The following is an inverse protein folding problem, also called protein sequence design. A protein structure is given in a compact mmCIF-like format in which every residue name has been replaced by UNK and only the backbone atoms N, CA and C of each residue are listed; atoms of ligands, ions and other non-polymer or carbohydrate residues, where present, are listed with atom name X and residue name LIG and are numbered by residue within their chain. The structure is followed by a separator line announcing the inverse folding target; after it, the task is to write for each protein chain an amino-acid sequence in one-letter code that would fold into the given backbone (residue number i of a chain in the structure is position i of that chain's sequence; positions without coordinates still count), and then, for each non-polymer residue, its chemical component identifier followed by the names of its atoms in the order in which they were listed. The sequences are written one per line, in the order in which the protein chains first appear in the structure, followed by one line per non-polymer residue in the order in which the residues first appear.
data_IF_141265946256
#
_entry.id   IF_141265946256
#
_cell.length_a   1.000
_cell.length_b   1.000
_cell.length_c   1.000
_cell.angle_alpha   90.00
_cell.angle_beta   90.00
_cell.angle_gamma   90.00
#
_symmetry.space_group_name_H-M   'P 1'
#
loop_
_entity.id
_entity.type
_entity.pdbx_description
1 polymer ?
#
# COMPACT_ATOMS: atom_id res chain seq x y z
N UNK A 1 -16.37 -3.29 19.20
CA UNK A 1 -16.00 -4.48 18.59
C UNK A 1 -15.23 -4.14 17.18
N UNK A 2 -13.80 -4.81 17.05
CA UNK A 2 -13.43 -4.71 16.17
C UNK A 2 -13.59 -5.68 15.03
N UNK A 3 -13.56 -5.39 13.60
CA UNK A 3 -13.53 -6.07 12.72
C UNK A 3 -12.19 -5.96 11.52
N UNK A 4 -12.46 -7.26 11.20
CA UNK A 4 -11.09 -7.55 11.00
C UNK A 4 -11.58 -7.97 9.13
N UNK A 5 -10.76 -7.13 8.45
CA UNK A 5 -10.29 -6.92 7.02
C UNK A 5 -9.12 -7.88 6.73
N UNK A 6 -9.17 -9.04 5.67
CA UNK A 6 -8.19 -9.55 5.29
C UNK A 6 -8.35 -9.09 3.48
N UNK A 7 -7.01 -8.24 2.81
CA UNK A 7 -6.58 -8.52 1.42
C UNK A 7 -5.52 -8.75 1.32
N UNK A 8 -5.98 -9.97 0.04
CA UNK A 8 -5.36 -10.83 -1.08
C UNK A 8 -4.19 -9.71 -1.59
N UNK A 9 -2.97 -10.20 -1.83
CA UNK A 9 -1.97 -9.45 -2.40
C UNK A 9 -1.41 -10.03 -3.90
N UNK A 10 -2.05 -9.33 -4.84
CA UNK A 10 -1.38 -10.33 -5.52
C UNK A 10 0.62 -10.76 -5.44
N UNK A 11 0.75 -11.40 -6.21
CA UNK A 11 2.75 -11.64 -5.94
C UNK A 11 3.77 -10.67 -6.90
N UNK A 12 2.63 -10.06 -7.64
CA UNK A 12 3.37 -8.69 -8.35
C UNK A 12 3.94 -7.71 -7.13
N UNK A 13 3.15 -7.55 -6.44
CA UNK A 13 3.02 -6.38 -5.10
C UNK A 13 4.03 -6.73 -3.89
N UNK A 14 4.20 -7.47 -4.00
CA UNK A 14 5.03 -8.27 -2.83
C UNK A 14 6.23 -7.58 -2.45
N UNK A 15 6.82 -7.30 -3.51
CA UNK A 15 8.07 -6.27 -3.09
C UNK A 15 7.56 -4.55 -3.10
N UNK A 16 6.19 -4.05 -2.74
CA UNK A 16 5.83 -3.26 -2.12
C UNK A 16 4.66 -3.58 -1.17
N UNK A 17 4.76 -4.39 -0.76
CA UNK A 17 3.93 -4.76 0.60
C UNK A 17 4.07 -3.94 1.86
N UNK A 18 5.93 -3.72 1.92
CA UNK A 18 6.59 -3.07 3.15
C UNK A 18 6.14 -1.37 3.43
N UNK A 19 6.84 -1.03 1.93
CA UNK A 19 6.30 0.57 2.14
C UNK A 19 5.06 0.97 1.93
N UNK A 20 3.74 0.28 1.13
CA UNK A 20 2.36 0.83 1.39
C UNK A 20 2.15 0.11 2.77
N UNK A 21 2.34 -0.51 4.36
CA UNK A 21 1.86 -0.97 4.85
C UNK A 21 2.51 -0.27 5.90
N UNK A 22 3.90 0.24 5.88
CA UNK A 22 4.40 1.41 6.71
C UNK A 22 3.96 2.71 6.37
N UNK A 23 3.50 3.27 5.28
CA UNK A 23 2.64 4.23 4.72
C UNK A 23 1.43 4.24 5.45
N UNK A 24 0.74 3.17 5.95
CA UNK A 24 -0.57 2.97 6.13
C UNK A 24 -0.84 3.25 7.98
N UNK A 25 0.25 2.28 8.47
CA UNK A 25 0.47 2.63 10.06
C UNK A 25 0.61 4.58 10.16
N UNK A 26 1.37 4.92 9.22
CA UNK A 26 1.77 6.35 9.57
C UNK A 26 0.79 7.05 9.18
N UNK A 27 -0.34 7.17 8.42
CA UNK A 27 -1.76 7.50 8.26
C UNK A 27 -3.00 7.29 9.38
N UNK A 28 -3.21 6.07 9.22
CA UNK A 28 -4.28 5.79 10.15
C UNK A 28 -3.34 4.81 11.40
N UNK A 29 -3.19 5.71 12.34
CA UNK A 29 -2.78 4.98 13.72
C UNK A 29 -3.41 4.16 14.57
N UNK A 30 -4.73 4.49 14.49
CA UNK A 30 -5.62 3.74 15.39
C UNK A 30 -5.78 2.33 14.90
N UNK A 31 -5.16 2.29 13.19
CA UNK A 31 -5.65 0.59 12.87
C UNK A 31 -4.04 -0.26 13.50
N UNK A 32 -4.73 -1.47 13.64
CA UNK A 32 -4.05 -2.77 14.00
C UNK A 32 -3.70 -3.40 12.52
N UNK A 33 -2.45 -3.06 11.85
CA UNK A 33 -1.95 -3.35 10.05
C UNK A 33 -0.95 -4.66 10.71
N UNK A 34 -0.93 -5.36 10.15
CA UNK A 34 0.25 -6.61 10.06
C UNK A 34 0.18 -6.88 8.04
N UNK A 35 1.31 -7.70 7.86
CA UNK A 35 0.98 -8.38 6.58
C UNK A 35 2.16 -8.99 6.53
N UNK A 36 2.13 -9.84 5.65
CA UNK A 36 2.70 -10.94 4.75
C UNK A 36 2.96 -10.72 3.57
N UNK A 37 3.88 -11.58 2.49
CA UNK A 37 4.15 -11.65 1.41
C UNK A 37 2.85 -11.99 0.40
N UNK A 38 2.02 -12.05 1.26
CA UNK A 38 0.73 -12.70 0.15
C UNK A 38 -0.66 -11.52 0.54
N UNK A 39 -0.39 -11.13 2.18
CA UNK A 39 -1.91 -11.10 2.53
C UNK A 39 -1.54 -9.64 3.36
N UNK A 40 -2.44 -8.74 3.79
CA UNK A 40 -2.81 -7.35 4.64
C UNK A 40 -3.98 -7.62 5.18
N UNK A 41 -3.49 -7.54 6.99
CA UNK A 41 -4.78 -7.72 7.82
C UNK A 41 -5.01 -6.64 8.34
N UNK A 42 -6.20 -6.00 8.67
CA UNK A 42 -6.22 -4.91 9.24
C UNK A 42 -7.04 -4.97 10.55
N UNK A 43 -6.93 -4.46 11.64
CA UNK A 43 -8.07 -4.39 12.60
C UNK A 43 -8.85 -3.01 12.68
N UNK A 44 -10.32 -2.79 12.70
CA UNK A 44 -10.70 -1.63 12.49
C UNK A 44 -11.62 -1.69 13.64
N UNK A 45 -12.66 -0.55 13.91
CA UNK A 45 -13.33 -0.56 14.87
C UNK A 45 -15.17 0.16 14.29
N UNK A 46 -15.15 -0.01 12.93
CA UNK A 46 -16.51 0.11 12.13
C UNK A 46 -16.55 -0.12 10.84
N UNK A 47 -17.79 -0.67 10.15
CA UNK A 47 -17.85 -1.25 8.90
C UNK A 47 -17.49 -0.51 7.72
N UNK A 48 -17.58 1.19 8.01
CA UNK A 48 -16.80 2.14 7.40
C UNK A 48 -15.89 2.37 7.51
N UNK A 49 -14.38 1.96 8.35
CA UNK A 49 -13.49 1.99 8.43
C UNK A 49 -13.00 0.65 7.66
N UNK A 50 -13.94 -0.56 7.66
CA UNK A 50 -13.35 -1.94 6.90
C UNK A 50 -13.59 -1.50 5.49
N UNK A 51 -14.30 -1.01 4.92
CA UNK A 51 -14.43 -0.43 3.45
C UNK A 51 -13.81 0.60 3.06
N UNK A 52 -13.09 1.45 3.70
CA UNK A 52 -11.83 2.13 3.69
C UNK A 52 -10.95 1.31 3.54
N UNK A 53 -10.58 0.55 4.68
CA UNK A 53 -9.07 -0.17 4.68
C UNK A 53 -9.16 -1.03 3.29
N UNK A 54 -10.24 -1.57 3.06
CA UNK A 54 -9.96 -2.52 1.71
C UNK A 54 -9.26 -1.22 0.64
N UNK A 55 -9.80 -0.47 0.75
CA UNK A 55 -9.81 0.82 -0.11
C UNK A 55 -7.93 1.46 -0.21
N UNK A 56 -7.61 2.09 0.60
CA UNK A 56 -6.48 2.21 0.86
C UNK A 56 -5.08 1.34 0.91
N UNK A 57 -5.30 0.43 1.46
CA UNK A 57 -4.47 -1.04 1.00
C UNK A 57 -4.22 -0.94 -0.44
N UNK A 58 -5.36 -1.12 -0.81
CA UNK A 58 -5.01 -1.15 -2.85
C UNK A 58 -4.50 0.22 -3.53
N UNK A 59 -4.72 1.26 -3.26
CA UNK A 59 -4.50 2.20 -3.33
C UNK A 59 -2.63 2.42 -3.12
N UNK A 60 -2.65 2.16 -1.82
CA UNK A 60 -1.05 2.12 -0.93
C UNK A 60 -0.08 1.38 -2.23
N UNK A 61 -0.20 0.02 -2.28
CA UNK A 61 -0.07 -0.64 -2.66
C UNK A 61 0.11 -0.63 -4.39
N UNK A 62 -0.55 0.23 -5.60
CA UNK A 62 -0.71 0.54 -6.68
C UNK A 62 0.40 1.74 -6.62
N UNK A 63 0.27 3.07 -5.81
CA UNK A 63 0.93 3.67 -5.59
C UNK A 63 2.60 4.00 -5.64
N UNK A 64 2.65 2.80 -4.92
CA UNK A 64 4.10 2.07 -5.05
C UNK A 64 5.12 1.55 -5.60
N UNK A 65 3.78 0.87 -6.61
CA UNK A 65 4.25 0.45 -7.70
C UNK A 65 4.74 1.09 -8.62
N UNK A 66 3.58 2.24 -8.95
CA UNK A 66 3.99 3.19 -10.07
C UNK A 66 5.02 3.95 -9.71
N UNK A 67 5.17 4.26 -8.62
CA UNK A 67 6.79 5.30 -7.91
C UNK A 67 7.90 4.05 -8.50
N UNK A 68 7.92 2.93 -8.09
CA UNK A 68 9.14 2.07 -8.14
C UNK A 68 9.48 1.71 -10.07
N UNK A 69 8.13 1.37 -10.52
CA UNK A 69 8.39 1.31 -11.79
C UNK A 69 8.41 2.43 -12.66
N UNK A 70 8.04 3.49 -12.15
CA UNK A 70 8.11 4.90 -13.06
C UNK A 70 9.27 5.53 -12.47
N UNK A 71 10.12 5.23 -12.08
CA UNK A 71 11.76 5.86 -11.25
C UNK A 71 12.17 5.77 -12.51
N UNK A 72 12.63 4.80 -13.03
CA UNK A 72 13.59 4.72 -14.41
C UNK A 72 13.24 5.45 -15.59
N UNK A 73 11.89 5.91 -16.00
CA UNK A 73 11.63 6.68 -16.82
C UNK A 73 11.49 7.74 -16.83
N UNK A 74 11.18 8.29 -15.25
CA UNK A 74 11.36 9.75 -15.02
C UNK A 74 13.14 10.15 -14.98
N UNK A 75 13.90 9.49 -14.17
CA UNK A 75 15.74 9.54 -14.68
C UNK A 75 15.98 9.98 -16.26
N UNK A 76 15.26 9.00 -16.63
CA UNK A 76 16.02 9.33 -18.49
C UNK A 76 15.13 10.59 -18.86
N UNK A 77 14.07 10.51 -18.51
CA UNK A 77 13.53 12.23 -19.45
C UNK A 77 14.15 13.10 -18.57
N UNK A 78 14.73 12.97 -17.07
CA UNK A 78 15.55 13.88 -16.69
C UNK A 78 17.20 14.25 -17.45
N UNK A 79 17.92 13.26 -17.94
CA UNK A 79 18.36 13.20 -18.19
C UNK A 79 18.55 14.30 -19.66
N UNK A 80 17.72 13.46 -20.83
CA UNK A 80 17.76 14.00 -21.56
C UNK A 80 17.78 15.32 -21.95
N UNK A 81 16.92 15.84 -21.16
CA UNK A 81 16.55 17.86 -21.06
C UNK A 81 17.80 18.21 -20.59
N UNK A 82 18.33 17.62 -19.42
CA UNK A 82 19.98 18.53 -18.59
C UNK A 82 20.96 18.12 -19.90
N UNK A 83 21.03 17.12 -20.67
CA UNK A 83 22.64 17.05 -22.06
C UNK A 83 21.88 18.22 -22.79
#
# INVERSE_FOLDING_TARGET
MKINVEVDIAESFAWHIDAAVTRLRYLYPDWSISADVAKVNVSVESDSQASLARREINYALYRERIRAEGAPLRELLLKSVMS
#
